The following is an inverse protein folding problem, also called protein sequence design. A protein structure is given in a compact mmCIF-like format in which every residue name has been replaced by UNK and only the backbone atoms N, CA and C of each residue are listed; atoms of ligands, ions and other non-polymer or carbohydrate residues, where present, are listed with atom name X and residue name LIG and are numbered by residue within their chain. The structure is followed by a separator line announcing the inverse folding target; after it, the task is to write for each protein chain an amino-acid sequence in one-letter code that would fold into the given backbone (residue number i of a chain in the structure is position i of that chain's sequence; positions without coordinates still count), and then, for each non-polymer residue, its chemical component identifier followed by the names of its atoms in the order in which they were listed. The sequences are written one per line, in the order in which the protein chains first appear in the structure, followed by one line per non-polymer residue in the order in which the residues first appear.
data_IF_276464330332
#
_entry.id   IF_276464330332
#
_cell.length_a   1.000
_cell.length_b   1.000
_cell.length_c   1.000
_cell.angle_alpha   90.00
_cell.angle_beta   90.00
_cell.angle_gamma   90.00
#
_symmetry.space_group_name_H-M   'P 1'
#
loop_
_entity.id
_entity.type
_entity.pdbx_description
1 polymer ?
#
# COMPACT_ATOMS: atom_id res chain seq x y z
N UNK A 1 -4.86 -27.60 8.79
CA UNK A 1 -3.91 -27.13 9.27
C UNK A 1 -4.55 -25.89 9.20
N UNK A 2 -5.07 -24.88 9.76
CA UNK A 2 -5.66 -23.55 9.61
C UNK A 2 -4.71 -22.55 10.39
N UNK A 3 -3.71 -21.92 9.67
CA UNK A 3 -2.50 -21.02 10.04
C UNK A 3 -3.55 -19.81 10.70
N UNK A 4 -4.20 -19.85 11.45
CA UNK A 4 -4.12 -19.14 12.73
C UNK A 4 -2.90 -18.13 12.90
N UNK A 5 -2.95 -16.55 12.63
CA UNK A 5 -1.77 -15.73 12.45
C UNK A 5 -2.24 -14.45 13.41
N UNK A 6 -1.76 -15.09 14.27
CA UNK A 6 -2.22 -13.71 15.11
C UNK A 6 -1.22 -12.74 15.45
N UNK A 7 -1.43 -11.53 15.03
CA UNK A 7 -0.72 -10.04 14.94
C UNK A 7 -0.26 -9.60 16.45
N UNK A 8 0.41 -9.42 17.12
CA UNK A 8 0.37 -8.53 18.33
C UNK A 8 0.45 -6.93 17.84
N UNK A 9 -0.99 -6.61 17.95
CA UNK A 9 -0.67 -4.75 17.46
C UNK A 9 0.11 -4.30 17.91
N UNK A 10 0.44 -4.25 18.99
CA UNK A 10 1.84 -3.46 19.69
C UNK A 10 2.78 -3.31 18.94
N UNK A 11 3.26 -4.32 18.13
CA UNK A 11 4.87 -4.65 17.27
C UNK A 11 3.74 -4.50 15.88
N UNK A 12 2.73 -5.00 15.10
CA UNK A 12 1.75 -4.96 13.86
C UNK A 12 1.56 -3.62 13.61
N UNK A 13 1.67 -2.58 12.44
CA UNK A 13 1.30 -1.26 12.13
C UNK A 13 -0.06 -1.85 11.06
N UNK A 14 -1.19 -1.00 11.13
CA UNK A 14 -1.72 -0.69 9.90
C UNK A 14 -1.43 0.74 9.01
N UNK A 15 -1.38 0.20 7.75
CA UNK A 15 -1.09 1.12 6.80
C UNK A 15 -2.46 0.98 5.93
N UNK A 16 -3.06 2.37 5.71
CA UNK A 16 -4.13 2.26 4.95
C UNK A 16 -3.96 2.92 3.82
N UNK A 17 -4.19 2.03 2.64
CA UNK A 17 -4.57 2.22 1.37
C UNK A 17 -5.74 2.98 0.94
N UNK A 18 -5.52 3.54 -0.15
CA UNK A 18 -6.50 4.46 -1.29
C UNK A 18 -7.47 3.31 -1.92
N UNK A 19 -7.11 1.86 -2.82
CA UNK A 19 -7.98 1.91 -3.04
C UNK A 19 -7.81 0.39 -2.55
N UNK A 20 -9.13 -0.39 -2.86
CA UNK A 20 -9.61 -2.15 -2.43
C UNK A 20 -8.90 -2.73 -3.52
N UNK A 21 -8.30 -2.40 -4.63
CA UNK A 21 -7.53 -2.77 -5.92
C UNK A 21 -6.08 -2.78 -5.23
N UNK A 22 -5.44 -2.07 -4.57
CA UNK A 22 -4.00 -1.58 -3.90
C UNK A 22 -4.29 -2.88 -2.50
N UNK A 23 -4.67 -2.64 -1.74
CA UNK A 23 -5.17 -3.68 -0.77
C UNK A 23 -4.74 -5.08 -0.97
N UNK A 24 -5.77 -5.17 -2.67
CA UNK A 24 -5.40 -6.53 -2.68
C UNK A 24 -4.33 -7.25 -3.47
N UNK A 25 -3.28 -6.48 -4.83
CA UNK A 25 -1.83 -6.17 -4.67
C UNK A 25 -1.16 -6.73 -3.19
N UNK A 26 -0.94 -6.10 -2.37
CA UNK A 26 -0.09 -5.63 -1.22
C UNK A 26 -0.54 -6.69 -0.35
N UNK A 27 -1.57 -6.68 -0.26
CA UNK A 27 -2.20 -8.50 0.28
C UNK A 27 -1.36 -9.33 -0.18
N UNK A 28 -1.46 -9.96 -1.00
CA UNK A 28 -0.92 -10.65 -2.11
C UNK A 28 -0.01 -11.03 -1.90
N UNK A 29 1.38 -9.85 -2.28
CA UNK A 29 2.34 -10.00 -2.44
C UNK A 29 3.12 -10.13 -0.74
N UNK A 30 2.50 -9.34 0.50
CA UNK A 30 2.75 -9.75 1.59
C UNK A 30 2.62 -11.29 2.29
N UNK A 31 1.46 -11.81 1.39
CA UNK A 31 1.54 -13.57 1.89
C UNK A 31 2.61 -14.50 1.06
N UNK A 32 2.94 -14.09 -0.45
CA UNK A 32 3.80 -14.43 -0.98
C UNK A 32 5.23 -14.30 -0.22
N UNK A 33 5.92 -13.16 0.02
CA UNK A 33 6.96 -12.61 0.34
C UNK A 33 7.20 -13.54 1.97
N UNK A 34 6.07 -13.51 2.37
CA UNK A 34 6.20 -14.40 3.47
C UNK A 34 6.64 -15.78 3.44
N UNK A 35 5.36 -16.98 2.83
CA UNK A 35 6.38 -17.68 2.20
C UNK A 35 7.53 -17.89 1.68
N UNK A 36 7.86 -17.12 0.85
CA UNK A 36 9.52 -17.22 0.42
C UNK A 36 10.49 -17.22 0.67
N UNK A 37 10.43 -15.57 1.71
CA UNK A 37 11.32 -14.83 1.76
C UNK A 37 11.56 -14.47 3.52
N UNK A 38 10.28 -14.30 4.01
CA UNK A 38 10.46 -13.76 5.56
C UNK A 38 9.51 -14.45 6.12
N UNK A 39 10.03 -15.76 6.61
CA UNK A 39 9.70 -16.98 7.18
C UNK A 39 9.73 -16.79 8.39
N UNK A 40 10.66 -16.14 9.14
CA UNK A 40 11.39 -16.30 10.37
C UNK A 40 11.20 -14.88 10.70
N UNK A 41 11.22 -13.63 10.00
CA UNK A 41 10.96 -11.95 10.24
C UNK A 41 10.09 -11.63 9.46
N UNK A 42 8.69 -11.85 10.05
CA UNK A 42 7.23 -11.15 9.07
C UNK A 42 7.31 -10.16 8.76
N UNK A 43 6.49 -9.33 8.14
CA UNK A 43 6.07 -8.12 7.57
C UNK A 43 5.19 -7.39 8.63
N UNK A 44 5.81 -6.84 9.59
CA UNK A 44 5.37 -5.90 10.46
C UNK A 44 4.30 -5.11 10.77
N UNK A 45 3.25 -5.04 9.28
CA UNK A 45 2.40 -4.37 8.79
C UNK A 45 1.38 -5.11 8.34
N UNK A 46 -0.04 -4.56 8.33
CA UNK A 46 -1.02 -4.97 7.84
C UNK A 46 -1.67 -3.56 6.54
N UNK A 47 -2.25 -4.49 5.65
CA UNK A 47 -2.80 -2.69 4.92
C UNK A 47 -4.54 -2.75 5.26
N UNK A 48 -5.21 -1.81 5.16
CA UNK A 48 -6.55 -1.54 5.45
C UNK A 48 -6.97 -0.42 3.95
N UNK A 49 -7.90 -0.90 3.17
CA UNK A 49 -8.69 0.13 2.23
C UNK A 49 -9.26 1.24 2.91
N UNK A 50 -9.47 2.46 2.44
CA UNK A 50 -9.90 3.81 2.94
C UNK A 50 -10.90 4.29 1.61
N UNK A 51 -11.06 3.55 0.52
CA UNK A 51 -12.65 3.31 -0.72
C UNK A 51 -12.44 4.79 -0.93
N UNK A 52 -11.19 5.53 -1.43
CA UNK A 52 -10.23 6.31 -2.23
C UNK A 52 -9.84 7.76 -1.55
N UNK A 53 -9.44 8.42 -1.36
CA UNK A 53 -9.43 9.44 -1.36
C UNK A 53 -10.13 10.78 -1.56
N UNK A 54 -11.17 11.72 -0.90
CA UNK A 54 -12.58 11.96 -1.12
C UNK A 54 -12.15 13.51 -1.65
N UNK A 55 -12.50 13.72 -2.97
CA UNK A 55 -12.24 14.82 -3.51
C UNK A 55 -12.05 16.62 -2.81
N UNK A 56 -13.28 16.81 -1.88
CA UNK A 56 -13.00 17.64 -1.06
C UNK A 56 -12.78 18.12 -0.20
N UNK A 57 -11.98 19.42 0.58
CA UNK A 57 -11.44 19.35 1.56
C UNK A 57 -12.27 19.21 3.20
N UNK A 58 -13.46 19.23 3.31
CA UNK A 58 -14.20 18.50 4.09
C UNK A 58 -13.94 17.36 4.49
N UNK A 59 -14.47 16.34 3.65
CA UNK A 59 -14.44 15.09 3.67
C UNK A 59 -13.19 14.88 3.87
N UNK A 60 -12.08 15.36 3.29
CA UNK A 60 -10.60 14.92 3.70
C UNK A 60 -10.54 14.96 5.35
N UNK A 61 -10.50 16.30 5.18
CA UNK A 61 -10.49 16.45 7.20
C UNK A 61 -11.40 15.30 7.85
N UNK A 62 -12.51 14.84 8.26
CA UNK A 62 -13.53 14.00 8.13
C UNK A 62 -12.67 12.75 8.00
N UNK A 63 -12.26 12.50 7.16
CA UNK A 63 -11.31 11.12 7.18
C UNK A 63 -9.90 10.76 7.76
N UNK A 64 -9.19 12.38 7.62
CA UNK A 64 -7.71 12.39 8.46
C UNK A 64 -8.67 11.98 10.09
N UNK A 65 -9.35 12.42 10.59
CA UNK A 65 -10.37 12.67 11.93
C UNK A 65 -10.90 11.03 11.94
N UNK A 66 -11.32 10.22 11.31
CA UNK A 66 -11.60 8.74 11.19
C UNK A 66 -10.36 8.12 11.66
N UNK A 67 -9.03 8.06 10.70
CA UNK A 67 -8.17 7.48 10.60
C UNK A 67 -7.70 7.59 11.91
N UNK A 68 -8.05 8.93 12.82
CA UNK A 68 -6.72 9.13 14.43
C UNK A 68 -7.83 8.67 15.52
N UNK A 69 -9.14 8.16 14.92
CA UNK A 69 -9.91 7.69 15.69
C UNK A 69 -9.87 6.05 16.04
N UNK A 70 -9.11 5.50 14.47
CA UNK A 70 -8.62 4.14 14.51
C UNK A 70 -7.48 3.16 14.90
N UNK A 71 -6.48 4.38 14.76
CA UNK A 71 -5.30 4.51 14.87
C UNK A 71 -4.33 5.41 15.94
N UNK A 72 -3.64 5.41 16.89
CA UNK A 72 -3.23 6.89 17.68
C UNK A 72 -1.94 7.06 16.63
N UNK A 73 -1.17 6.30 15.66
CA UNK A 73 -0.10 6.80 14.51
C UNK A 73 -0.65 6.71 13.21
N UNK A 74 -1.85 6.83 12.32
CA UNK A 74 -2.13 6.26 11.79
C UNK A 74 -0.78 6.97 10.44
N UNK A 75 -1.03 5.56 9.53
CA UNK A 75 -0.09 5.81 8.24
C UNK A 75 -0.79 5.85 6.88
N UNK A 76 -0.75 5.93 5.63
CA UNK A 76 -1.37 6.18 4.67
C UNK A 76 -0.44 5.75 3.59
N UNK A 77 -0.89 4.97 2.58
CA UNK A 77 0.48 4.98 1.40
C UNK A 77 -0.24 5.50 0.33
N UNK A 78 -0.07 6.57 0.09
CA UNK A 78 -0.39 7.63 -1.45
C UNK A 78 0.28 7.17 -2.50
N UNK A 79 -0.83 7.24 -3.78
CA UNK A 79 -0.44 7.39 -5.21
C UNK A 79 0.36 9.12 -5.42
N UNK A 80 1.14 8.58 -6.15
CA UNK A 80 1.75 10.06 -6.66
C UNK A 80 1.09 10.42 -7.96
N UNK A 81 -0.02 11.17 -7.53
CA UNK A 81 -1.02 12.09 -8.19
C UNK A 81 -0.60 13.21 -9.22
N UNK A 82 0.41 13.51 -9.67
CA UNK A 82 1.15 14.61 -9.73
C UNK A 82 1.11 14.35 -11.40
N UNK A 83 -0.02 15.00 -11.95
CA UNK A 83 -0.04 15.13 -13.21
C UNK A 83 0.58 16.35 -13.86
N UNK A 84 0.90 16.26 -14.85
CA UNK A 84 1.91 17.36 -15.57
C UNK A 84 1.19 18.43 -16.06
N UNK A 85 -0.21 18.34 -15.22
CA UNK A 85 -0.89 19.93 -15.72
C UNK A 85 -1.62 20.36 -14.05
N UNK A 86 -0.77 21.10 -14.48
CA UNK A 86 -1.13 22.81 -13.55
C UNK A 86 -2.36 22.93 -12.81
N UNK A 87 -3.38 22.57 -13.08
CA UNK A 87 -4.80 23.53 -12.77
C UNK A 87 -5.74 21.84 -12.54
N UNK A 88 -5.28 20.84 -11.23
CA UNK A 88 -5.94 19.59 -10.92
C UNK A 88 -4.71 19.49 -10.14
N UNK A 89 -5.19 20.13 -8.39
CA UNK A 89 -4.07 19.55 -6.95
C UNK A 89 -4.61 17.85 -7.29
N UNK A 90 -3.63 17.34 -7.51
CA UNK A 90 -3.66 16.07 -7.19
C UNK A 90 -4.35 15.35 -6.04
N UNK A 91 -4.93 14.45 -5.62
CA UNK A 91 -6.08 14.00 -4.68
C UNK A 91 -5.15 13.77 -3.32
N UNK A 92 -3.60 12.74 -3.63
CA UNK A 92 -2.75 13.04 -2.33
C UNK A 92 -2.33 14.57 -1.93
N UNK A 93 -2.19 15.30 -2.84
CA UNK A 93 -1.58 17.07 -2.36
C UNK A 93 -2.61 17.42 -1.84
N UNK A 94 -3.69 17.39 -1.99
CA UNK A 94 -5.12 17.54 -1.28
C UNK A 94 -4.64 17.69 -0.12
N UNK A 95 -4.90 15.91 0.46
CA UNK A 95 -4.79 15.31 1.54
C UNK A 95 -3.40 15.96 2.50
N UNK A 96 -2.33 15.64 1.76
CA UNK A 96 -1.39 16.98 2.72
C UNK A 96 -1.83 17.39 2.92
N UNK A 97 -1.75 18.65 1.84
CA UNK A 97 -2.40 20.01 3.00
C UNK A 97 -3.25 20.13 3.72
N UNK A 98 -4.35 19.02 3.74
CA UNK A 98 -5.69 19.09 4.72
C UNK A 98 -4.88 18.03 6.11
N UNK A 99 -3.74 17.13 6.03
CA UNK A 99 -3.32 16.52 6.89
C UNK A 99 -2.27 18.08 7.71
N UNK A 100 -1.40 18.91 7.35
CA UNK A 100 -1.15 20.05 7.24
C UNK A 100 -1.51 21.16 8.33
N UNK A 101 -2.69 21.08 7.60
CA UNK A 101 -3.87 22.30 8.03
C UNK A 101 -4.20 21.27 9.74
N UNK A 102 -4.46 20.28 9.93
CA UNK A 102 -4.60 19.53 11.36
C UNK A 102 -3.39 19.48 11.80
N UNK A 103 -2.05 19.39 11.70
CA UNK A 103 -0.92 19.20 12.60
C UNK A 103 -0.34 18.48 12.72
N UNK A 104 -0.28 17.60 10.98
CA UNK A 104 0.00 16.34 10.64
C UNK A 104 -0.28 14.92 11.81
N UNK A 105 -1.51 14.98 12.03
CA UNK A 105 -1.65 13.65 12.58
C UNK A 105 -1.28 12.43 12.32
N UNK A 106 -1.15 12.18 10.65
CA UNK A 106 -0.55 11.06 10.00
C UNK A 106 0.11 11.10 9.35
N UNK A 107 1.02 9.72 9.35
CA UNK A 107 2.50 9.78 8.42
C UNK A 107 1.96 9.37 7.60
N UNK A 108 1.83 10.14 6.18
CA UNK A 108 2.02 10.03 4.66
C UNK A 108 3.20 9.02 4.11
N UNK A 109 3.26 8.14 3.61
CA UNK A 109 4.28 7.53 2.63
C UNK A 109 3.40 7.75 1.43
N UNK A 110 4.61 8.45 0.27
CA UNK A 110 4.09 8.30 -1.10
C UNK A 110 5.03 7.54 -1.66
N UNK A 111 4.21 6.61 -2.80
CA UNK A 111 5.08 5.61 -3.07
C UNK A 111 6.34 6.27 -4.62
N UNK A 112 6.37 7.85 -4.54
CA UNK A 112 7.52 7.97 -5.57
C UNK A 112 8.73 8.59 -4.48
N UNK A 113 8.59 8.31 -3.45
CA UNK A 113 9.71 8.72 -2.29
C UNK A 113 10.11 6.85 -1.74
N UNK A 114 9.47 6.16 -2.49
CA UNK A 114 10.29 4.43 -2.45
C UNK A 114 11.31 4.67 -3.92
N UNK A 115 10.54 4.99 -4.86
CA UNK A 115 11.28 5.13 -6.37
C UNK A 115 10.46 5.87 -7.47
N UNK A 116 10.98 6.96 -7.78
CA UNK A 116 10.18 8.16 -8.66
C UNK A 116 9.46 7.45 -9.96
N UNK A 117 9.77 5.65 -10.57
CA UNK A 117 9.03 5.11 -11.31
C UNK A 117 7.54 4.69 -10.82
N UNK A 118 7.35 4.56 -9.38
CA UNK A 118 6.18 4.08 -8.53
C UNK A 118 5.44 5.38 -8.02
N UNK A 119 4.45 5.87 -8.99
CA UNK A 119 3.19 6.66 -9.30
C UNK A 119 1.87 5.99 -8.57
N UNK A 120 1.67 4.39 -8.85
CA UNK A 120 0.89 4.13 -8.71
C UNK A 120 1.09 2.81 -7.92
N UNK A 121 0.45 1.71 -7.06
CA UNK A 121 0.92 0.51 -6.90
C UNK A 121 1.05 -0.22 -8.15
N UNK A 122 0.11 -0.10 -9.61
CA UNK A 122 0.41 -1.10 -10.95
C UNK A 122 1.74 -0.72 -11.22
N UNK A 123 2.51 0.21 -11.09
CA UNK A 123 3.93 0.72 -11.29
C UNK A 123 4.89 -0.22 -10.84
N UNK A 124 4.97 -0.66 -9.75
CA UNK A 124 5.58 -2.11 -9.38
C UNK A 124 5.31 -2.69 -10.23
N UNK A 125 4.83 -3.52 -10.90
CA UNK A 125 4.78 -4.53 -11.93
C UNK A 125 5.34 -4.31 -13.10
N UNK A 126 6.04 -5.05 -13.41
CA UNK A 126 6.89 -5.24 -14.74
C UNK A 126 6.05 -5.11 -15.89
N UNK A 127 6.11 -4.48 -17.39
CA UNK A 127 5.42 -4.20 -18.25
C UNK A 127 4.70 -5.39 -18.50
N UNK A 128 5.06 -6.64 -18.65
CA UNK A 128 4.30 -8.01 -18.86
C UNK A 128 3.55 -8.73 -17.80
N UNK A 129 3.85 -8.52 -16.34
CA UNK A 129 2.81 -8.47 -15.46
C UNK A 129 1.62 -7.59 -15.75
N UNK A 130 1.98 -6.00 -15.54
CA UNK A 130 1.10 -5.32 -15.50
C UNK A 130 -0.15 -5.23 -16.50
N UNK A 131 0.33 -6.01 -17.82
CA UNK A 131 -0.57 -6.57 -18.96
C UNK A 131 -1.33 -7.62 -18.51
N UNK A 132 -1.38 -8.38 -17.60
CA UNK A 132 -1.79 -9.54 -17.37
C UNK A 132 -2.40 -9.37 -16.78
N UNK A 133 -2.39 -8.89 -15.23
CA UNK A 133 -2.56 -8.41 -13.66
C UNK A 133 -3.59 -7.16 -13.14
N UNK A 134 -2.59 -6.12 -14.23
CA UNK A 134 -3.01 -4.68 -13.51
C UNK A 134 -3.50 -3.69 -15.04
N UNK A 135 -4.02 -4.16 -15.98
CA UNK A 135 -4.32 -3.57 -17.36
C UNK A 135 -6.00 -2.58 -16.95
N UNK A 136 -6.57 -3.19 -16.45
CA UNK A 136 -7.64 -2.60 -16.17
C UNK A 136 -8.24 -2.91 -14.47
N UNK A 137 -8.11 -1.72 -13.59
CA UNK A 137 -8.41 -1.75 -12.26
C UNK A 137 -9.85 -2.97 -12.22
N UNK A 138 -9.97 -4.17 -12.60
CA UNK A 138 -11.06 -4.89 -12.09
C UNK A 138 -10.75 -5.79 -10.84
N UNK A 139 -11.59 -5.22 -10.02
CA UNK A 139 -11.01 -6.71 -8.85
C UNK A 139 -10.93 -7.75 -8.70
N UNK A 140 -11.79 -8.61 -10.10
CA UNK A 140 -11.28 -10.00 -10.40
C UNK A 140 -10.29 -10.77 -10.92
N UNK A 141 -9.80 -9.72 -11.37
CA UNK A 141 -7.70 -9.42 -11.82
C UNK A 141 -6.62 -9.53 -10.79
N UNK A 142 -7.21 -8.53 -9.87
CA UNK A 142 -6.15 -8.47 -8.63
C UNK A 142 -6.90 -9.77 -7.66
N UNK A 143 -8.03 -10.60 -7.43
CA UNK A 143 -8.04 -11.82 -6.71
C UNK A 143 -7.43 -13.10 -7.71
N UNK A 144 -7.42 -12.86 -9.12
CA UNK A 144 -6.62 -13.75 -9.88
C UNK A 144 -5.40 -14.23 -9.66
N UNK A 145 -4.83 -12.64 -9.78
CA UNK A 145 -3.36 -12.50 -8.93
C UNK A 145 -2.96 -13.00 -8.02
N UNK A 146 -3.66 -12.54 -6.94
CA UNK A 146 -3.83 -13.53 -5.37
C UNK A 146 -3.61 -14.69 -5.50
N UNK A 147 -4.41 -15.40 -6.32
CA UNK A 147 -4.57 -17.27 -6.44
C UNK A 147 -3.48 -17.24 -7.44
N UNK A 148 -2.92 -16.95 -7.89
CA UNK A 148 -1.66 -17.37 -9.03
C UNK A 148 -0.64 -17.14 -8.26
N UNK A 149 -0.31 -15.86 -7.50
CA UNK A 149 0.67 -15.93 -7.01
C UNK A 149 1.20 -16.58 -5.64
N UNK A 150 0.00 -17.27 -4.63
CA UNK A 150 -0.25 -18.29 -3.56
C UNK A 150 -0.10 -19.78 -4.46
N UNK A 151 -0.52 -19.79 -5.32
CA UNK A 151 -0.75 -21.50 -5.33
C UNK A 151 -0.07 -21.96 -6.60
N UNK A 152 0.61 -20.88 -7.36
CA UNK A 152 1.15 -21.44 -9.11
C UNK A 152 3.00 -21.64 -8.49
N UNK A 153 3.11 -22.39 -9.18
CA UNK A 153 4.78 -22.66 -9.44
C UNK A 153 5.75 -21.54 -9.57
N UNK A 154 7.26 -22.13 -9.42
CA UNK A 154 8.03 -20.82 -9.44
C UNK A 154 7.53 -20.05 -11.41
N UNK A 155 7.85 -18.84 -11.19
CA UNK A 155 7.71 -18.12 -12.29
C UNK A 155 6.42 -17.59 -12.48
N UNK A 156 4.91 -17.14 -11.22
CA UNK A 156 3.63 -17.20 -11.40
C UNK A 156 4.13 -15.25 -11.89
N UNK A 157 5.32 -14.54 -11.37
CA UNK A 157 5.56 -13.45 -11.85
C UNK A 157 6.57 -13.10 -12.31
N UNK A 158 7.07 -11.81 -12.83
CA UNK A 158 8.60 -11.45 -13.30
C UNK A 158 9.40 -11.24 -12.19
N UNK A 159 10.73 -11.77 -11.99
CA UNK A 159 11.98 -11.11 -10.98
C UNK A 159 11.44 -9.78 -10.95
N UNK A 160 11.49 -8.65 -12.17
CA UNK A 160 11.29 -7.24 -12.08
C UNK A 160 10.57 -6.67 -10.60
N UNK A 161 8.89 -7.72 -11.28
CA UNK A 161 7.86 -7.63 -10.25
C UNK A 161 8.18 -7.74 -8.84
N UNK A 162 8.63 -8.65 -9.07
CA UNK A 162 9.03 -9.23 -7.57
C UNK A 162 10.43 -8.15 -6.37
N UNK A 163 11.23 -7.99 -7.42
CA UNK A 163 12.27 -6.93 -6.77
C UNK A 163 11.42 -5.67 -6.65
N UNK A 164 10.50 -5.00 -7.72
CA UNK A 164 9.78 -3.84 -6.98
C UNK A 164 9.16 -3.81 -5.70
N UNK A 165 8.38 -4.69 -5.75
CA UNK A 165 7.81 -5.11 -4.12
C UNK A 165 8.43 -5.71 -3.22
N UNK A 166 9.72 -6.23 -3.44
CA UNK A 166 10.35 -6.08 -2.26
C UNK A 166 11.27 -4.92 -1.76
N UNK A 167 11.28 -3.93 -2.85
CA UNK A 167 11.82 -2.75 -2.36
C UNK A 167 10.76 -1.95 -1.87
N UNK A 168 9.60 -1.98 -2.05
CA UNK A 168 8.28 -1.06 -1.64
C UNK A 168 8.41 -1.32 -0.14
N UNK A 169 8.73 -2.97 0.15
CA UNK A 169 8.10 -4.02 1.53
C UNK A 169 9.39 -3.32 2.44
N UNK A 170 10.68 -3.67 1.93
CA UNK A 170 11.40 -2.67 2.69
C UNK A 170 11.88 -1.64 3.29
N UNK A 171 11.31 -0.49 2.51
CA UNK A 171 11.09 1.42 2.35
C UNK A 171 10.07 1.35 3.11
N UNK A 172 9.35 0.74 2.83
CA UNK A 172 7.92 0.83 4.38
C UNK A 172 8.22 0.00 5.39
N UNK A 173 9.07 -0.60 5.41
CA UNK A 173 8.83 -1.74 6.81
C UNK A 173 10.48 -0.46 7.71
N UNK A 174 11.36 0.26 7.01
CA UNK A 174 12.12 1.09 7.62
C UNK A 174 11.21 2.47 8.44
N UNK A 175 10.11 2.35 7.61
CA UNK A 175 8.79 3.80 8.28
C UNK A 175 8.07 3.26 9.29
N UNK A 176 7.64 2.70 9.63
CA UNK A 176 6.85 2.19 10.11
C UNK A 176 7.24 1.44 11.55
N UNK A 177 8.79 1.04 11.39
CA UNK A 177 9.19 1.12 12.62
C UNK A 177 9.37 2.01 13.36
N UNK A 178 8.62 1.49 14.71
CA UNK A 178 8.60 2.51 16.13
C UNK A 178 9.80 2.98 16.78
N UNK A 179 10.14 4.33 17.48
CA UNK A 179 11.09 4.53 18.17
C UNK A 179 11.99 3.72 18.96
N UNK A 180 11.32 2.38 19.35
CA UNK A 180 11.51 1.94 20.17
C UNK A 180 11.96 0.20 19.79
N UNK A 181 11.67 0.10 18.21
CA UNK A 181 12.51 -1.06 17.72
C UNK A 181 14.05 -1.32 17.69
#
# INVERSE_FOLDING_TARGET
MGQHVFHNPQKHRIIFVEGITDYCYLSAFKLYLRYKEYKDNPIPFTFLPISGLKKDSKHMKETIQKLCELDNNPIVLTDDDRKCVFNQNATSERFKKANEDLGNPITILQLSDCDRCFKQIEDCFSANDKRKYAKNKRMELAMAFKTTLLYSEQNAITEETKNNFLCLFEWMKKRVQQPND
#
